data_IF_302273037123
#
_entry.id   IF_302273037123
#
_cell.length_a   1.000
_cell.length_b   1.000
_cell.length_c   1.000
_cell.angle_alpha   90.00
_cell.angle_beta   90.00
_cell.angle_gamma   90.00
#
_symmetry.space_group_name_H-M   'P 1'
#
loop_
_entity.id
_entity.type
_entity.pdbx_description
1 polymer ?
#
# COMPACT_ATOMS: atom_id res chain seq x y z
N UNK A 1 0.06 5.97 84.67
CA UNK A 1 0.69 6.38 83.70
C UNK A 1 1.56 5.62 82.74
N UNK A 2 1.02 5.01 81.90
CA UNK A 2 1.42 4.70 80.61
C UNK A 2 0.26 4.30 79.71
N UNK A 3 0.72 5.34 78.59
CA UNK A 3 -0.29 5.74 77.16
C UNK A 3 0.07 4.88 76.29
N UNK A 4 0.03 3.65 75.77
CA UNK A 4 0.62 3.24 74.83
C UNK A 4 -0.15 3.40 73.72
N UNK A 5 0.66 4.35 72.58
CA UNK A 5 0.02 5.19 71.27
C UNK A 5 -0.15 3.52 70.26
N UNK A 6 -1.23 3.49 69.65
CA UNK A 6 -1.40 3.06 68.49
C UNK A 6 -1.40 3.64 67.13
N UNK A 7 -0.56 3.37 66.55
CA UNK A 7 -0.21 3.70 65.19
C UNK A 7 -1.11 3.09 64.07
N UNK A 8 -2.26 3.72 63.13
CA UNK A 8 -3.05 3.33 62.85
C UNK A 8 -2.86 4.08 61.16
N UNK A 9 -2.13 3.25 60.34
CA UNK A 9 -1.91 3.87 59.26
C UNK A 9 -3.03 3.60 58.64
N UNK A 10 -3.77 4.50 57.64
CA UNK A 10 -4.24 4.82 56.90
C UNK A 10 -3.55 4.44 55.36
N UNK A 11 -4.26 3.37 54.94
CA UNK A 11 -3.94 3.06 53.60
C UNK A 11 -5.12 3.60 52.60
N UNK A 12 -4.35 5.09 51.87
CA UNK A 12 -5.62 5.79 50.81
C UNK A 12 -5.69 4.56 49.89
N UNK A 13 -7.32 4.47 49.16
CA UNK A 13 -7.14 3.92 47.72
C UNK A 13 -7.20 4.92 47.12
N UNK A 14 -6.72 4.22 45.64
CA UNK A 14 -6.35 4.73 44.48
C UNK A 14 -7.64 5.29 43.70
N UNK A 15 -7.99 6.48 43.59
CA UNK A 15 -9.16 7.21 42.70
C UNK A 15 -9.47 6.40 42.11
N UNK A 16 -11.34 6.03 42.12
CA UNK A 16 -12.21 5.45 40.97
C UNK A 16 -11.99 6.35 39.92
N UNK A 17 -11.38 6.14 38.89
CA UNK A 17 -11.93 7.10 37.96
C UNK A 17 -13.16 6.73 37.52
N UNK A 18 -13.48 7.75 37.04
CA UNK A 18 -15.06 7.87 36.69
C UNK A 18 -15.73 6.84 35.51
N UNK A 19 -16.93 6.46 35.47
CA UNK A 19 -17.53 5.81 34.76
C UNK A 19 -17.97 6.77 33.42
N UNK A 20 -17.17 6.48 32.48
CA UNK A 20 -17.59 7.15 31.10
C UNK A 20 -18.36 5.72 30.24
N UNK A 21 -19.33 6.18 29.69
CA UNK A 21 -20.49 4.58 28.82
C UNK A 21 -19.39 5.12 27.76
N UNK A 22 -18.44 4.36 27.28
CA UNK A 22 -17.59 3.89 26.06
C UNK A 22 -18.12 2.44 25.37
N UNK A 23 -19.34 3.13 24.39
CA UNK A 23 -19.96 2.24 23.79
C UNK A 23 -18.78 1.47 22.73
N UNK A 24 -17.66 1.83 22.44
CA UNK A 24 -16.87 1.53 21.57
C UNK A 24 -16.20 0.32 22.69
N UNK A 25 -15.65 0.34 24.12
CA UNK A 25 -15.04 -0.63 24.75
C UNK A 25 -15.87 -1.85 25.01
N UNK A 26 -17.34 -2.00 25.14
CA UNK A 26 -18.46 -3.31 25.02
C UNK A 26 -18.28 -3.52 24.28
N UNK A 27 -18.60 -2.89 22.53
CA UNK A 27 -18.34 -3.32 21.11
C UNK A 27 -17.02 -4.46 21.22
N UNK A 28 -15.92 -3.89 21.79
CA UNK A 28 -14.81 -4.41 21.37
C UNK A 28 -15.20 -5.69 21.82
N UNK A 29 -15.34 -5.43 23.34
CA UNK A 29 -15.32 -6.94 24.39
C UNK A 29 -16.36 -7.57 23.37
N UNK A 30 -17.60 -7.29 23.04
CA UNK A 30 -18.27 -8.02 22.27
C UNK A 30 -18.01 -8.96 21.19
N UNK A 31 -16.99 -8.14 20.22
CA UNK A 31 -16.16 -8.67 18.91
C UNK A 31 -15.37 -9.43 19.34
N UNK A 32 -14.21 -9.31 20.49
CA UNK A 32 -13.22 -10.56 21.32
C UNK A 32 -14.11 -11.72 21.58
N UNK A 33 -15.11 -11.63 22.14
CA UNK A 33 -16.06 -12.76 22.58
C UNK A 33 -16.69 -13.34 21.68
N UNK A 34 -17.13 -12.76 20.48
CA UNK A 34 -17.42 -13.39 19.12
C UNK A 34 -16.54 -13.89 18.10
N UNK A 35 -15.14 -13.49 18.52
CA UNK A 35 -14.26 -13.78 17.66
C UNK A 35 -13.33 -15.47 18.44
N UNK A 36 -13.65 -15.42 19.69
CA UNK A 36 -13.18 -16.32 20.67
C UNK A 36 -14.58 -17.95 20.86
N UNK A 37 -15.45 -17.34 20.12
CA UNK A 37 -16.94 -18.52 19.97
C UNK A 37 -16.20 -18.77 18.83
N UNK A 38 -16.19 -17.68 17.82
CA UNK A 38 -16.03 -18.53 16.18
C UNK A 38 -14.68 -19.13 15.91
N UNK A 39 -13.68 -18.77 17.24
CA UNK A 39 -12.59 -19.86 17.04
C UNK A 39 -12.58 -21.31 18.09
N UNK A 40 -13.47 -21.13 19.32
CA UNK A 40 -13.91 -22.47 19.73
C UNK A 40 -14.53 -23.42 18.73
N UNK A 41 -15.25 -22.85 18.04
CA UNK A 41 -16.77 -23.75 16.62
C UNK A 41 -15.67 -24.06 15.81
N UNK A 42 -14.30 -23.07 15.62
CA UNK A 42 -13.78 -23.71 14.64
C UNK A 42 -12.47 -25.18 14.93
N UNK A 43 -12.50 -24.54 15.86
CA UNK A 43 -11.41 -26.08 16.79
C UNK A 43 -12.63 -27.28 16.89
N UNK A 44 -13.75 -27.63 17.21
CA UNK A 44 -14.42 -28.02 17.43
C UNK A 44 -15.02 -28.91 15.98
N UNK A 45 -15.12 -28.23 14.83
CA UNK A 45 -15.02 -29.03 13.62
C UNK A 45 -13.92 -29.18 12.82
N UNK A 46 -12.81 -29.13 13.44
CA UNK A 46 -11.47 -29.42 12.96
C UNK A 46 -11.50 -31.03 13.97
N UNK A 47 -11.61 -30.90 15.34
CA UNK A 47 -11.65 -32.50 16.09
C UNK A 47 -12.63 -33.50 15.48
N UNK A 48 -13.73 -32.81 14.74
CA UNK A 48 -14.93 -33.63 14.22
C UNK A 48 -14.04 -34.38 13.35
N UNK A 49 -13.05 -33.35 12.54
CA UNK A 49 -12.50 -34.21 11.34
C UNK A 49 -11.63 -35.29 11.58
N UNK A 50 -11.12 -35.22 12.41
CA UNK A 50 -9.43 -36.08 12.95
C UNK A 50 -10.14 -37.40 13.28
N UNK A 51 -11.44 -37.65 13.37
CA UNK A 51 -11.78 -39.22 13.54
C UNK A 51 -11.76 -40.16 12.73
N UNK A 52 -11.71 -39.51 11.47
CA UNK A 52 -12.52 -40.36 10.63
C UNK A 52 -11.42 -40.92 8.83
N UNK A 53 -9.81 -40.36 9.97
CA UNK A 53 -8.35 -41.33 8.99
C UNK A 53 -7.66 -41.62 9.67
N UNK A 54 -7.97 -42.51 10.27
CA UNK A 54 -7.06 -43.87 10.86
C UNK A 54 -7.58 -45.14 10.07
N UNK A 55 -6.75 -45.99 9.11
CA UNK A 55 -6.71 -46.49 8.17
C UNK A 55 -5.48 -46.60 7.10
N UNK A 56 -4.62 -47.44 7.03
CA UNK A 56 -3.83 -47.43 5.72
C UNK A 56 -2.22 -47.15 5.83
N UNK A 57 -1.37 -47.87 6.62
CA UNK A 57 0.21 -47.80 6.15
C UNK A 57 0.36 -48.44 5.02
N UNK A 58 1.01 -48.04 4.12
CA UNK A 58 2.73 -48.77 3.95
C UNK A 58 3.51 -48.49 2.72
N UNK A 59 4.75 -48.91 3.30
CA UNK A 59 5.60 -49.32 1.83
C UNK A 59 6.17 -48.23 0.71
N UNK A 60 7.72 -48.05 0.09
CA UNK A 60 8.23 -48.54 0.56
C UNK A 60 9.45 -47.48 -0.41
N UNK A 61 11.25 -47.35 -0.25
CA UNK A 61 12.14 -47.59 -0.76
C UNK A 61 12.35 -46.14 -2.08
N UNK A 62 13.64 -45.66 -1.51
CA UNK A 62 14.79 -45.06 -1.92
C UNK A 62 15.12 -45.51 -3.55
N UNK A 63 15.72 -44.40 -4.31
CA UNK A 63 16.70 -44.14 -4.91
C UNK A 63 17.31 -43.24 -5.63
N UNK A 64 18.48 -42.70 -5.54
CA UNK A 64 19.28 -41.98 -6.22
C UNK A 64 19.96 -42.87 -7.65
N UNK A 65 21.01 -42.53 -8.34
CA UNK A 65 22.05 -41.26 -8.60
C UNK A 65 22.05 -40.64 -9.42
N UNK A 66 22.63 -39.59 -9.65
CA UNK A 66 23.62 -39.03 -10.32
C UNK A 66 23.92 -37.95 -11.76
N UNK A 67 25.03 -37.62 -11.60
CA UNK A 67 25.20 -35.81 -12.45
C UNK A 67 25.96 -36.00 -14.13
N UNK A 68 25.51 -35.36 -14.83
CA UNK A 68 26.95 -35.42 -16.12
C UNK A 68 26.53 -33.81 -16.63
N UNK A 69 27.59 -32.93 -16.27
CA UNK A 69 28.19 -31.68 -16.89
C UNK A 69 28.95 -32.70 -18.45
N UNK A 70 28.96 -31.73 -19.72
CA UNK A 70 29.70 -30.45 -19.75
C UNK A 70 29.02 -29.69 -21.11
N UNK A 71 30.09 -28.38 -21.35
CA UNK A 71 30.80 -27.81 -21.27
C UNK A 71 29.99 -26.32 -21.84
N UNK A 72 30.81 -25.01 -21.69
CA UNK A 72 31.37 -23.97 -21.93
C UNK A 72 31.45 -23.42 -23.71
N UNK A 73 30.96 -22.31 -23.57
CA UNK A 73 31.86 -22.05 -24.63
C UNK A 73 31.20 -20.18 -25.27
N UNK A 74 32.08 -19.19 -25.00
CA UNK A 74 32.38 -18.14 -25.81
C UNK A 74 31.69 -17.13 -25.85
N UNK A 75 32.22 -15.58 -25.24
CA UNK A 75 31.40 -14.72 -25.51
C UNK A 75 31.71 -14.10 -27.09
N UNK A 76 31.11 -12.92 -27.45
CA UNK A 76 31.40 -11.81 -28.53
C UNK A 76 30.69 -10.86 -28.47
N UNK A 77 31.98 -9.94 -28.45
CA UNK A 77 32.10 -8.34 -28.40
C UNK A 77 31.68 -7.82 -29.74
N UNK A 78 31.26 -6.38 -29.46
CA UNK A 78 31.67 -5.68 -30.97
C UNK A 78 30.40 -4.33 -30.41
N UNK A 79 30.53 -3.16 -29.39
CA UNK A 79 30.70 -1.78 -30.30
C UNK A 79 30.06 -1.04 -31.10
N UNK A 80 29.62 -0.11 -30.68
CA UNK A 80 29.71 1.77 -31.08
C UNK A 80 29.09 1.95 -32.29
N UNK A 81 28.50 3.03 -32.85
CA UNK A 81 28.80 4.58 -32.51
C UNK A 81 28.15 5.59 -32.68
N UNK A 82 27.78 6.67 -32.48
CA UNK A 82 26.63 7.45 -32.47
C UNK A 82 26.46 8.08 -33.58
N UNK A 83 25.57 9.24 -33.56
CA UNK A 83 25.14 10.52 -34.22
C UNK A 83 23.50 11.55 -33.90
N UNK A 84 23.83 12.46 -33.10
CA UNK A 84 23.17 13.73 -33.14
C UNK A 84 22.21 13.56 -33.64
N UNK A 85 21.06 14.73 -32.89
CA UNK A 85 21.18 15.96 -32.42
C UNK A 85 20.75 16.71 -33.74
N UNK A 86 19.02 17.40 -33.87
CA UNK A 86 18.83 18.51 -34.65
C UNK A 86 17.48 18.62 -33.37
N UNK A 87 17.83 19.53 -32.65
CA UNK A 87 16.61 21.05 -32.76
C UNK A 87 15.89 21.67 -33.66
N UNK A 88 14.76 21.79 -33.30
CA UNK A 88 13.71 22.62 -34.32
C UNK A 88 12.48 23.07 -33.32
N UNK A 89 13.36 24.81 -32.84
CA UNK A 89 12.48 25.64 -32.39
C UNK A 89 11.47 26.38 -33.87
N UNK A 90 10.18 26.38 -32.92
CA UNK A 90 9.14 27.54 -33.71
C UNK A 90 8.29 27.94 -32.85
N UNK A 91 8.67 29.51 -33.26
CA UNK A 91 7.15 30.02 -32.03
C UNK A 91 6.15 30.13 -32.81
N UNK A 92 5.05 30.69 -32.08
CA UNK A 92 3.22 30.51 -32.30
C UNK A 92 2.83 31.45 -33.20
N UNK A 93 2.00 31.15 -33.89
CA UNK A 93 1.11 32.84 -34.47
C UNK A 93 -0.05 33.09 -33.61
N UNK A 94 -0.35 34.01 -34.37
CA UNK A 94 -1.42 35.18 -33.30
C UNK A 94 -2.55 34.77 -33.02
N UNK A 95 -3.52 35.78 -32.32
CA UNK A 95 -4.75 35.58 -31.13
C UNK A 95 -5.30 35.71 -32.55
N UNK A 96 -6.55 34.63 -32.41
CA UNK A 96 -8.19 34.81 -32.81
C UNK A 96 -9.17 35.72 -32.19
N UNK A 97 -9.70 36.85 -32.46
CA UNK A 97 -10.98 37.40 -31.58
C UNK A 97 -11.68 36.20 -31.26
N UNK A 98 -12.59 36.17 -30.36
CA UNK A 98 -14.11 35.13 -30.18
C UNK A 98 -14.67 35.71 -31.14
N UNK A 99 -15.72 35.19 -31.95
CA UNK A 99 -16.96 35.43 -31.97
C UNK A 99 -17.82 34.59 -31.01
N UNK A 100 -18.44 35.04 -30.21
CA UNK A 100 -19.23 34.16 -29.47
C UNK A 100 -20.29 33.27 -30.87
N UNK A 101 -20.84 32.15 -29.89
CA UNK A 101 -21.88 31.09 -31.20
C UNK A 101 -23.04 31.41 -29.94
N UNK A 102 -23.92 31.21 -30.95
CA UNK A 102 -25.10 31.31 -31.08
C UNK A 102 -25.65 29.91 -29.98
N UNK A 103 -24.83 28.89 -29.86
CA UNK A 103 -25.40 28.41 -29.08
C UNK A 103 -25.79 28.67 -27.67
N UNK A 104 -24.84 29.34 -26.95
CA UNK A 104 -25.48 29.90 -25.64
C UNK A 104 -26.42 30.95 -25.37
N UNK A 105 -27.75 30.94 -26.22
CA UNK A 105 -28.75 31.47 -25.96
C UNK A 105 -29.86 30.38 -25.84
N UNK A 106 -29.65 29.06 -25.97
CA UNK A 106 -30.67 28.45 -26.03
C UNK A 106 -31.07 27.49 -24.41
N UNK A 107 -29.82 27.35 -23.20
CA UNK A 107 -29.58 26.39 -22.70
C UNK A 107 -29.77 27.21 -21.04
N UNK A 108 -30.45 28.27 -21.03
CA UNK A 108 -31.32 28.75 -19.63
C UNK A 108 -31.15 27.32 -18.44
N UNK A 109 -30.15 27.97 -17.61
CA UNK A 109 -30.80 26.82 -16.09
C UNK A 109 -30.64 26.07 -15.62
N UNK A 110 -29.50 25.08 -15.36
CA UNK A 110 -29.68 24.46 -14.13
C UNK A 110 -28.67 24.16 -13.42
N UNK A 111 -29.14 23.83 -12.00
CA UNK A 111 -28.00 23.14 -11.32
C UNK A 111 -26.53 23.85 -11.09
N UNK A 112 -26.66 24.49 -9.82
CA UNK A 112 -25.10 24.11 -9.10
C UNK A 112 -24.74 23.11 -8.59
N UNK A 113 -23.89 22.55 -9.35
CA UNK A 113 -23.23 21.29 -8.85
C UNK A 113 -22.47 21.50 -8.08
N UNK A 114 -21.92 21.25 -6.76
CA UNK A 114 -20.55 21.76 -5.70
C UNK A 114 -19.74 20.84 -6.40
N UNK A 115 -18.60 21.06 -7.02
CA UNK A 115 -18.05 20.26 -7.50
C UNK A 115 -17.13 20.90 -6.17
N UNK A 116 -16.94 19.56 -5.63
CA UNK A 116 -16.11 19.34 -4.16
C UNK A 116 -14.26 19.70 -5.09
N UNK A 117 -14.25 20.70 -4.37
CA UNK A 117 -12.44 21.64 -5.17
C UNK A 117 -11.83 20.53 -3.86
N UNK A 118 -11.30 19.25 -4.58
CA UNK A 118 -10.49 18.46 -3.88
C UNK A 118 -8.53 18.89 -4.23
N UNK A 119 -8.29 19.97 -3.74
CA UNK A 119 -7.40 20.75 -3.62
C UNK A 119 -7.49 22.02 -2.93
N UNK A 120 -6.99 21.74 -1.49
CA UNK A 120 -6.95 23.03 -0.67
C UNK A 120 -5.85 23.84 -0.92
N UNK A 121 -6.21 25.28 -0.75
CA UNK A 121 -5.08 25.95 -0.94
C UNK A 121 -4.26 25.80 -0.14
N UNK A 122 -2.81 25.95 -0.16
CA UNK A 122 -1.93 25.71 0.98
C UNK A 122 -1.66 26.31 2.12
N UNK A 123 -2.33 27.60 2.17
CA UNK A 123 -3.14 28.61 3.06
C UNK A 123 -4.13 27.87 3.91
N UNK A 124 -5.00 26.93 3.69
CA UNK A 124 -6.08 26.18 4.42
C UNK A 124 -5.41 24.91 4.86
N UNK A 125 -3.75 24.37 4.81
CA UNK A 125 -3.33 23.58 5.34
C UNK A 125 -2.53 24.04 6.70
N UNK A 126 -3.32 25.50 6.94
CA UNK A 126 -2.51 25.85 8.51
C UNK A 126 -3.97 26.30 9.51
N UNK A 127 -4.49 25.30 9.60
CA UNK A 127 -5.46 25.40 10.69
C UNK A 127 -4.70 24.57 12.31
N UNK A 128 -4.24 26.41 12.92
CA UNK A 128 -3.72 26.12 13.93
C UNK A 128 -4.17 26.20 15.44
N UNK A 129 -5.70 25.94 15.25
CA UNK A 129 -7.33 26.42 16.02
C UNK A 129 -7.22 25.23 16.72
N UNK A 130 -6.62 23.84 17.32
CA UNK A 130 -6.32 22.96 18.12
C UNK A 130 -5.52 22.56 18.51
N UNK A 131 -4.69 22.85 19.02
CA UNK A 131 -3.53 22.18 19.56
C UNK A 131 -4.17 21.74 20.76
N UNK A 132 -4.19 20.33 21.04
CA UNK A 132 -4.35 19.81 22.61
C UNK A 132 -3.24 20.54 23.35
N UNK A 133 -3.30 21.60 24.21
CA UNK A 133 -2.26 22.65 25.07
C UNK A 133 -2.09 21.78 26.33
N UNK A 134 -1.17 20.58 26.36
CA UNK A 134 -1.00 19.93 27.72
C UNK A 134 -0.92 20.69 28.73
N UNK A 135 -1.98 20.09 29.81
CA UNK A 135 -2.11 20.89 31.06
C UNK A 135 -0.57 21.28 31.71
N UNK A 136 0.63 20.78 31.43
CA UNK A 136 1.85 20.82 31.98
C UNK A 136 2.43 22.11 30.99
N UNK A 137 2.33 22.14 29.88
CA UNK A 137 2.23 23.62 29.25
C UNK A 137 1.52 25.01 30.27
N UNK A 138 0.90 24.84 30.60
CA UNK A 138 0.19 26.30 31.35
C UNK A 138 1.03 26.23 32.65
N UNK A 139 1.56 25.30 33.06
CA UNK A 139 2.53 25.55 34.18
C UNK A 139 4.22 25.17 33.70
N UNK A 140 4.82 25.21 33.27
CA UNK A 140 6.00 25.26 32.20
C UNK A 140 6.81 24.11 32.70
N UNK A 141 6.57 22.98 33.45
CA UNK A 141 6.75 21.84 34.21
C UNK A 141 6.84 20.71 33.10
N UNK A 142 6.70 21.08 31.70
CA UNK A 142 6.55 19.93 30.72
C UNK A 142 8.08 19.69 29.94
N UNK A 143 8.68 17.82 30.65
CA UNK A 143 9.99 18.12 29.95
C UNK A 143 9.28 18.01 28.59
N UNK A 144 10.45 17.97 27.51
CA UNK A 144 11.00 17.98 26.31
C UNK A 144 11.75 17.35 25.91
N UNK A 145 11.14 15.54 25.14
CA UNK A 145 11.75 14.75 24.72
C UNK A 145 12.53 14.95 23.18
N UNK A 146 13.84 15.05 22.76
CA UNK A 146 14.09 15.28 21.44
C UNK A 146 14.66 14.07 21.07
N UNK A 147 13.92 13.66 19.66
CA UNK A 147 14.61 12.40 18.91
C UNK A 147 14.87 12.82 17.08
N UNK A 148 16.39 12.22 17.06
CA UNK A 148 16.52 12.68 15.94
C UNK A 148 17.66 11.50 15.47
N UNK A 149 17.56 11.45 13.92
CA UNK A 149 18.53 10.48 13.49
C UNK A 149 19.89 10.53 13.90
N UNK A 150 21.24 9.51 14.22
CA UNK A 150 22.45 9.82 14.69
C UNK A 150 23.19 10.23 13.03
N UNK A 151 24.69 11.09 13.32
CA UNK A 151 25.07 11.67 12.69
C UNK A 151 25.57 10.83 11.15
N UNK A 152 25.34 9.62 11.39
CA UNK A 152 25.69 8.15 10.58
C UNK A 152 24.68 7.59 10.29
N UNK A 153 23.14 8.06 10.46
CA UNK A 153 21.94 7.47 9.63
C UNK A 153 21.36 8.15 8.97
N UNK A 154 22.08 7.69 7.62
CA UNK A 154 21.73 8.19 6.00
C UNK A 154 20.57 7.44 5.82
N UNK A 155 19.53 7.94 5.08
CA UNK A 155 18.71 7.62 4.14
C UNK A 155 18.63 6.47 2.99
N UNK A 156 18.14 5.36 3.44
CA UNK A 156 18.23 4.09 2.65
C UNK A 156 17.29 3.81 2.03
N UNK A 157 17.38 3.83 0.09
CA UNK A 157 16.67 3.17 -0.69
C UNK A 157 16.18 1.72 -0.96
N UNK A 158 14.62 1.25 -0.38
CA UNK A 158 14.40 -0.10 -1.07
C UNK A 158 13.87 0.30 -2.51
N UNK A 159 14.63 -0.57 -3.11
CA UNK A 159 14.12 -0.56 -4.81
C UNK A 159 13.48 -1.95 -4.97
N UNK A 160 12.23 -1.96 -5.75
CA UNK A 160 11.68 -2.87 -6.45
C UNK A 160 10.90 -2.76 -7.62
N UNK A 161 10.33 -3.54 -8.41
CA UNK A 161 9.12 -3.13 -9.56
C UNK A 161 8.24 -3.25 -8.82
N UNK A 162 7.40 -3.16 -7.88
CA UNK A 162 6.31 -3.15 -7.56
C UNK A 162 6.50 -1.69 -6.52
N UNK A 163 7.04 -1.21 -5.68
CA UNK A 163 6.67 -0.02 -4.56
C UNK A 163 8.91 0.50 -4.26
N UNK A 164 8.70 1.59 -4.20
CA UNK A 164 9.75 2.32 -4.38
C UNK A 164 9.98 3.18 -2.55
N UNK A 165 10.93 2.84 -1.57
CA UNK A 165 10.61 3.09 -0.42
C UNK A 165 12.15 3.76 -0.21
N UNK A 166 11.82 5.09 0.48
CA UNK A 166 13.26 5.44 0.99
C UNK A 166 13.64 5.90 2.62
N UNK A 167 13.53 5.47 3.61
CA UNK A 167 13.52 5.04 5.08
C UNK A 167 15.03 6.10 5.71
N UNK A 168 14.47 6.91 6.77
CA UNK A 168 15.80 7.29 7.75
C UNK A 168 15.45 6.57 9.49
N UNK A 169 16.34 6.35 9.85
CA UNK A 169 15.80 5.48 11.27
C UNK A 169 16.24 6.80 12.51
N UNK A 170 15.76 6.70 13.13
CA UNK A 170 15.30 7.85 14.53
C UNK A 170 16.16 7.08 15.79
N UNK A 171 16.81 7.22 15.96
CA UNK A 171 17.18 6.77 17.19
C UNK A 171 16.14 6.64 18.85
N UNK A 172 16.65 5.65 18.88
CA UNK A 172 15.86 5.09 20.26
C UNK A 172 14.20 5.25 19.96
N UNK A 173 13.69 5.68 19.20
CA UNK A 173 11.97 6.51 18.73
C UNK A 173 11.60 4.97 17.70
N UNK A 174 12.30 5.23 16.54
CA UNK A 174 11.76 4.64 15.46
C UNK A 174 12.40 4.96 13.68
N UNK A 175 11.45 5.20 12.63
CA UNK A 175 12.48 5.41 11.53
C UNK A 175 10.79 6.09 10.48
N UNK A 176 11.52 7.04 9.85
CA UNK A 176 10.48 7.40 8.90
C UNK A 176 10.73 6.89 7.75
N UNK A 177 9.56 6.76 6.74
CA UNK A 177 9.83 6.44 5.46
C UNK A 177 8.68 7.32 4.41
N UNK A 178 9.67 7.98 3.11
CA UNK A 178 8.43 8.08 1.88
C UNK A 178 8.77 6.96 1.38
N UNK A 179 7.28 6.56 0.68
CA UNK A 179 7.25 4.98 -0.29
C UNK A 179 6.47 5.75 -1.58
N UNK A 180 6.34 5.10 -2.21
CA UNK A 180 5.48 5.59 -3.62
C UNK A 180 5.70 3.82 -4.58
N UNK A 181 4.25 3.40 -3.98
CA UNK A 181 3.96 2.28 -5.43
C UNK A 181 3.66 2.60 -6.83
N UNK A 182 3.06 1.56 -7.74
CA UNK A 182 2.75 1.36 -9.10
C UNK A 182 1.02 2.11 -8.43
N UNK A 183 0.97 3.42 -9.23
CA UNK A 183 -0.26 4.02 -9.64
C UNK A 183 -0.76 4.64 -8.04
N UNK A 184 -0.15 4.90 -7.03
CA UNK A 184 0.16 4.99 -6.02
C UNK A 184 0.86 6.62 -5.64
N UNK A 185 0.00 7.33 -5.11
CA UNK A 185 0.28 8.80 -4.86
C UNK A 185 1.85 8.71 -3.50
N UNK A 186 2.79 9.62 -3.55
CA UNK A 186 3.73 9.70 -2.36
C UNK A 186 3.34 9.71 -0.88
N UNK A 187 3.64 8.57 -0.34
CA UNK A 187 3.33 8.80 1.09
C UNK A 187 4.47 9.19 2.09
N UNK A 188 4.27 9.41 3.14
CA UNK A 188 4.93 9.69 4.35
C UNK A 188 4.51 9.37 5.36
N UNK A 189 5.06 8.39 6.20
CA UNK A 189 5.26 7.44 7.50
C UNK A 189 6.09 7.93 8.53
N UNK A 190 5.39 7.88 9.98
CA UNK A 190 6.43 8.05 11.00
C UNK A 190 5.88 6.51 11.26
N UNK A 191 7.10 5.64 11.72
CA UNK A 191 7.02 4.34 12.43
C UNK A 191 7.48 4.55 13.54
N UNK A 192 6.65 4.08 14.63
CA UNK A 192 7.79 4.04 16.35
C UNK A 192 7.28 2.84 17.05
N UNK A 193 8.77 2.97 17.66
CA UNK A 193 8.67 1.47 18.28
C UNK A 193 7.57 1.30 19.89
N UNK A 194 7.36 2.50 20.19
CA UNK A 194 6.23 2.84 21.19
C UNK A 194 5.07 3.56 20.77
N UNK A 195 4.34 2.59 20.62
CA UNK A 195 2.89 3.53 19.97
C UNK A 195 2.14 4.58 20.84
N UNK A 196 1.69 5.50 20.41
CA UNK A 196 0.63 6.25 21.24
C UNK A 196 -0.33 5.70 21.97
N UNK A 197 -0.80 6.09 22.90
CA UNK A 197 -2.03 5.44 22.94
C UNK A 197 -3.33 5.97 22.74
N UNK A 198 -2.90 6.91 22.37
CA UNK A 198 -4.54 8.01 21.90
C UNK A 198 -4.41 8.61 20.55
N UNK A 199 -5.41 9.01 19.82
CA UNK A 199 -5.21 9.84 18.90
C UNK A 199 -5.00 11.27 19.22
N UNK A 200 -3.99 11.95 18.49
CA UNK A 200 -3.34 13.24 18.69
C UNK A 200 -3.12 14.03 17.01
N UNK A 201 -2.55 15.28 17.89
CA UNK A 201 -2.02 16.20 16.61
C UNK A 201 -0.65 16.83 17.20
N UNK A 202 0.14 16.52 16.39
CA UNK A 202 1.27 16.78 15.83
C UNK A 202 1.52 18.34 15.25
N UNK A 203 1.88 19.39 15.83
CA UNK A 203 2.52 20.38 15.15
C UNK A 203 3.50 20.38 14.06
N UNK A 204 4.08 20.74 12.95
CA UNK A 204 4.97 20.80 12.19
C UNK A 204 5.19 21.92 11.57
N UNK A 205 6.92 21.52 12.24
CA UNK A 205 7.59 23.29 11.62
C UNK A 205 9.11 22.56 10.32
N UNK A 206 9.20 23.28 9.55
CA UNK A 206 10.65 23.24 9.19
C UNK A 206 11.85 24.11 9.58
N UNK A 207 13.45 23.88 9.99
CA UNK A 207 14.32 24.25 10.61
C UNK A 207 15.03 24.50 9.43
N UNK A 208 15.89 25.61 9.15
CA UNK A 208 17.01 25.84 7.99
C UNK A 208 18.17 24.44 9.28
N UNK A 209 19.07 24.17 8.35
CA UNK A 209 20.39 23.69 9.01
C UNK A 209 20.98 24.60 9.16
N UNK A 210 21.97 24.47 10.24
CA UNK A 210 22.86 25.42 10.99
C UNK A 210 23.53 25.95 10.25
N UNK A 211 24.11 25.78 9.35
CA UNK A 211 25.21 26.69 8.16
C UNK A 211 24.03 27.56 7.04
N UNK A 212 22.77 27.02 6.78
CA UNK A 212 21.72 27.79 6.70
C UNK A 212 21.24 29.39 6.74
N UNK A 213 22.33 30.39 7.41
CA UNK A 213 21.85 31.54 8.37
C UNK A 213 20.70 32.03 7.93
N UNK A 214 20.90 32.37 6.59
CA UNK A 214 19.66 33.66 6.36
C UNK A 214 18.01 32.69 6.22
N UNK A 215 17.90 31.69 6.32
CA UNK A 215 16.63 30.84 6.19
C UNK A 215 16.01 30.94 7.54
N UNK A 216 14.77 30.86 7.64
CA UNK A 216 14.21 31.49 8.40
C UNK A 216 13.28 29.46 8.84
N UNK A 217 12.95 29.62 10.19
CA UNK A 217 11.90 28.12 10.11
C UNK A 217 10.45 28.77 9.76
N UNK A 218 9.58 27.52 9.07
CA UNK A 218 8.42 27.76 8.53
C UNK A 218 7.48 26.94 9.40
N UNK A 219 6.30 27.71 9.59
CA UNK A 219 5.03 27.01 10.26
C UNK A 219 4.49 26.23 9.43
N UNK A 220 4.42 25.27 8.94
CA UNK A 220 3.92 23.91 7.89
C UNK A 220 2.15 23.62 8.07
N UNK A 221 1.79 24.01 9.71
CA UNK A 221 0.77 23.26 10.24
C UNK A 221 0.30 22.37 11.05
N UNK A 222 -1.02 21.22 10.90
CA UNK A 222 -0.88 20.13 11.97
C UNK A 222 -1.20 18.90 11.13
N UNK A 223 -0.75 17.85 11.41
CA UNK A 223 -1.05 16.32 10.95
C UNK A 223 -1.27 15.45 12.24
N UNK A 224 -2.17 14.76 12.12
CA UNK A 224 -2.83 13.97 13.04
C UNK A 224 -2.23 12.49 13.35
N UNK A 225 -2.05 12.42 14.45
CA UNK A 225 -1.33 10.88 14.78
C UNK A 225 -2.47 9.93 15.56
N UNK A 226 -1.69 8.95 15.13
CA UNK A 226 -2.66 7.61 15.00
C UNK A 226 -2.28 7.11 16.21
N UNK A 227 -2.88 6.25 16.88
CA UNK A 227 -2.60 4.57 17.73
C UNK A 227 -2.04 4.09 16.70
N UNK A 228 -1.01 3.25 17.24
CA UNK A 228 -0.34 2.03 16.63
C UNK A 228 1.15 2.20 16.31
N UNK A 229 1.90 1.44 15.25
CA UNK A 229 3.42 1.47 14.89
C UNK A 229 3.51 2.87 14.03
N UNK A 230 2.54 2.91 13.28
CA UNK A 230 2.76 4.07 12.23
C UNK A 230 1.38 4.83 12.51
N UNK A 231 2.35 5.53 13.64
CA UNK A 231 2.04 6.99 14.38
C UNK A 231 1.81 8.22 13.73
N UNK A 232 2.35 8.69 12.54
CA UNK A 232 1.76 9.59 11.72
C UNK A 232 2.24 8.79 10.27
N UNK A 233 0.40 9.10 9.46
CA UNK A 233 0.39 9.01 8.24
C UNK A 233 -0.06 9.88 7.52
N UNK A 234 0.56 10.35 6.44
CA UNK A 234 0.80 12.25 5.72
C UNK A 234 -0.25 12.07 4.29
N UNK A 235 -0.97 12.77 4.43
CA UNK A 235 -1.83 13.36 3.02
C UNK A 235 -0.86 13.22 1.53
N UNK A 236 -1.27 12.82 0.66
CA UNK A 236 -0.38 13.11 -0.64
C UNK A 236 0.23 14.72 -0.50
N UNK A 237 -0.73 15.82 -0.13
CA UNK A 237 -0.26 17.10 -0.31
C UNK A 237 1.54 17.00 0.77
N UNK A 238 0.52 16.76 1.92
CA UNK A 238 1.84 16.65 3.37
C UNK A 238 3.07 15.88 2.65
N UNK A 239 2.69 14.77 2.47
CA UNK A 239 4.14 14.06 2.02
C UNK A 239 4.76 14.73 1.03
N UNK A 240 4.32 15.25 -0.42
CA UNK A 240 5.06 15.89 -1.20
C UNK A 240 5.98 17.32 -0.27
N UNK A 241 4.63 18.09 0.51
CA UNK A 241 5.68 19.19 1.22
C UNK A 241 6.69 18.95 2.07
N UNK A 242 6.55 17.64 2.93
CA UNK A 242 7.62 17.50 3.76
C UNK A 242 8.64 16.75 2.32
N UNK A 243 8.67 16.43 1.90
CA UNK A 243 9.57 15.38 0.62
C UNK A 243 10.53 16.97 0.04
N UNK A 244 10.18 17.98 -0.01
CA UNK A 244 10.16 19.20 -1.42
C UNK A 244 10.94 19.76 0.11
N UNK A 245 10.85 19.70 1.21
CA UNK A 245 11.56 21.05 1.93
C UNK A 245 13.19 20.46 2.55
N UNK A 246 12.68 19.06 2.94
CA UNK A 246 14.12 18.12 2.99
C UNK A 246 14.78 18.03 1.74
N UNK A 247 14.19 17.99 0.34
CA UNK A 247 15.40 18.26 -0.95
C UNK A 247 15.59 19.68 -0.72
N UNK A 248 15.18 20.62 -0.21
CA UNK A 248 15.38 22.14 -0.01
C UNK A 248 17.22 22.12 0.89
N UNK A 249 17.33 21.13 1.79
CA UNK A 249 18.09 20.80 2.59
C UNK A 249 17.44 21.38 4.38
N UNK A 250 16.29 21.96 4.14
CA UNK A 250 15.22 22.04 5.87
C UNK A 250 15.05 20.67 6.35
N UNK A 251 15.15 20.68 7.52
CA UNK A 251 14.79 19.52 8.44
C UNK A 251 13.33 19.96 9.02
N UNK A 252 12.28 18.96 8.66
CA UNK A 252 11.07 18.90 9.06
C UNK A 252 11.13 18.46 11.07
N UNK A 253 10.50 19.23 11.80
CA UNK A 253 9.97 18.46 13.09
C UNK A 253 8.65 18.62 13.36
N UNK A 254 8.74 17.76 14.02
CA UNK A 254 6.84 16.98 14.52
C UNK A 254 6.87 17.09 15.93
N UNK A 255 6.07 18.13 16.32
CA UNK A 255 5.86 18.16 18.14
C UNK A 255 4.87 17.76 18.52
N UNK A 256 4.20 16.88 19.41
CA UNK A 256 3.28 16.37 19.93
C UNK A 256 3.56 16.46 21.31
N UNK A 257 2.04 15.66 22.06
CA UNK A 257 2.39 14.91 23.47
C UNK A 257 2.76 14.10 23.82
N UNK A 258 3.41 13.45 24.78
CA UNK A 258 4.15 12.28 25.04
C UNK A 258 3.07 11.62 24.98
N UNK A 259 2.35 10.19 24.40
CA UNK A 259 1.42 9.76 24.14
C UNK A 259 1.49 8.48 25.59
N UNK A 260 2.62 8.00 26.43
CA UNK A 260 2.97 6.71 27.43
C UNK A 260 2.01 7.84 28.57
N UNK A 261 1.88 8.69 29.03
CA UNK A 261 1.58 9.46 30.33
C UNK A 261 0.91 11.04 29.73
N UNK A 262 0.96 11.31 28.94
CA UNK A 262 0.62 12.73 28.62
C UNK A 262 1.22 13.82 29.23
N UNK A 263 2.30 13.84 30.37
CA UNK A 263 2.56 14.97 31.04
C UNK A 263 3.95 15.56 29.88
N UNK A 264 4.62 14.84 29.37
CA UNK A 264 5.90 15.50 28.49
C UNK A 264 5.30 15.84 27.06
N UNK A 265 6.22 16.42 26.21
CA UNK A 265 6.21 16.36 24.97
C UNK A 265 7.56 16.12 24.41
N UNK A 266 7.17 15.78 23.09
CA UNK A 266 7.74 14.97 22.12
C UNK A 266 8.39 15.81 20.80
N UNK A 267 9.45 16.29 20.54
CA UNK A 267 10.48 16.12 19.41
C UNK A 267 10.71 15.25 18.70
N UNK A 268 9.98 15.20 17.13
CA UNK A 268 10.69 14.16 16.60
C UNK A 268 11.51 14.99 15.18
N UNK A 269 12.17 15.03 14.65
CA UNK A 269 13.24 15.72 13.76
C UNK A 269 13.80 15.06 12.74
N UNK A 270 13.48 15.07 11.83
CA UNK A 270 14.28 14.38 10.55
C UNK A 270 15.18 14.92 9.84
N UNK A 271 16.26 14.14 9.15
CA UNK A 271 17.70 15.18 9.44
C UNK A 271 17.82 15.26 7.14
N UNK A 272 17.85 15.90 6.77
CA UNK A 272 18.13 16.31 5.07
C UNK A 272 19.59 15.96 5.03
N UNK A 273 19.92 15.66 5.60
CA UNK A 273 21.83 14.59 5.55
C UNK A 273 21.86 13.57 4.28
N UNK A 274 22.44 13.84 3.66
CA UNK A 274 22.31 12.94 2.49
C UNK A 274 21.29 12.39 1.75
N UNK A 275 20.00 13.18 2.08
CA UNK A 275 18.95 13.02 1.14
C UNK A 275 18.78 13.30 -0.39
N UNK A 276 19.70 13.99 -0.98
CA UNK A 276 19.65 14.12 -2.26
C UNK A 276 20.61 13.03 -2.77
N UNK A 277 21.48 12.40 -2.60
CA UNK A 277 21.73 10.90 -3.03
C UNK A 277 21.05 10.10 -2.89
N UNK A 278 20.00 10.05 -2.11
CA UNK A 278 19.03 8.83 -1.75
C UNK A 278 17.99 9.13 -2.46
N UNK A 279 17.54 10.53 -2.52
CA UNK A 279 16.62 10.93 -3.58
C UNK A 279 16.63 10.33 -5.08
N UNK A 280 17.86 10.91 -5.64
CA UNK A 280 18.26 10.07 -6.86
C UNK A 280 17.83 8.78 -7.05
N UNK A 281 18.55 8.12 -6.46
CA UNK A 281 17.95 6.58 -5.95
C UNK A 281 16.84 6.20 -6.11
N UNK A 282 15.80 7.10 -5.03
CA UNK A 282 14.36 6.88 -5.37
C UNK A 282 14.03 6.95 -6.75
N UNK A 283 14.10 8.67 -7.01
CA UNK A 283 13.86 8.89 -8.20
C UNK A 283 14.25 7.74 -9.78
N UNK A 284 15.13 7.26 -9.79
CA UNK A 284 15.57 5.95 -10.37
C UNK A 284 14.22 5.00 -10.35
N UNK A 285 14.36 4.33 -8.93
CA UNK A 285 13.44 3.36 -8.57
C UNK A 285 12.02 3.94 -9.24
N UNK A 286 11.89 4.57 -9.08
CA UNK A 286 10.12 5.19 -9.52
C UNK A 286 10.42 5.32 -10.90
N UNK A 287 11.08 5.57 -11.79
CA UNK A 287 11.01 5.59 -12.84
C UNK A 287 11.30 4.31 -13.41
N UNK A 288 11.25 3.22 -12.82
CA UNK A 288 11.41 1.84 -13.11
C UNK A 288 9.75 0.81 -12.57
N UNK A 289 9.38 1.95 -12.35
CA UNK A 289 8.10 0.79 -11.36
C UNK A 289 7.14 0.58 -12.62
N UNK A 290 6.42 -0.58 -12.34
CA UNK A 290 5.63 -0.93 -13.11
C UNK A 290 4.42 -0.36 -13.54
N UNK A 291 3.67 -0.15 -14.58
CA UNK A 291 2.74 0.34 -14.51
C UNK A 291 1.14 -0.08 -14.50
N UNK A 292 1.22 -1.89 -13.69
CA UNK A 292 0.04 -2.26 -13.04
C UNK A 292 0.47 -2.56 -11.45
N UNK A 293 -0.42 -2.68 -10.83
CA UNK A 293 -0.09 -3.38 -9.44
C UNK A 293 -0.82 -4.85 -9.46
N UNK A 294 0.61 -6.12 -8.90
CA UNK A 294 -0.71 -6.75 -8.72
C UNK A 294 -2.27 -7.60 -8.23
N UNK A 295 -2.60 -6.62 -7.62
CA UNK A 295 -3.72 -6.48 -6.84
C UNK A 295 -4.22 -6.22 -8.22
N UNK A 296 -4.39 -5.34 -8.75
CA UNK A 296 -5.12 -5.34 -10.16
C UNK A 296 -5.44 -5.66 -11.49
N UNK A 297 -4.39 -6.83 -11.50
CA UNK A 297 -4.02 -8.31 -12.09
C UNK A 297 -4.61 -9.52 -11.63
N UNK A 298 -4.42 -9.62 -10.36
CA UNK A 298 -4.66 -11.02 -9.99
C UNK A 298 -5.89 -11.77 -10.04
N UNK A 299 -6.97 -10.78 -10.56
CA UNK A 299 -8.59 -11.80 -11.30
C UNK A 299 -8.54 -10.63 -12.36
N UNK A 300 -7.84 -11.48 -13.78
CA UNK A 300 -8.26 -10.68 -15.23
C UNK A 300 -9.47 -11.21 -15.62
N UNK A 301 -10.52 -11.07 -16.17
CA UNK A 301 -11.52 -11.23 -16.36
C UNK A 301 -11.13 -11.28 -18.40
N UNK A 302 -10.78 -12.07 -19.41
CA UNK A 302 -10.95 -12.15 -20.50
C UNK A 302 -11.89 -12.19 -21.41
N UNK A 303 -12.60 -11.56 -22.21
CA UNK A 303 -14.05 -11.28 -22.71
C UNK A 303 -13.71 -11.88 -24.18
N UNK A 304 -14.95 -12.64 -24.09
CA UNK A 304 -14.69 -13.35 -25.37
C UNK A 304 -16.51 -12.85 -26.56
N UNK A 305 -16.00 -12.84 -27.71
CA UNK A 305 -17.73 -12.69 -28.17
C UNK A 305 -18.55 -14.25 -28.05
N UNK A 306 -19.75 -14.34 -28.68
CA UNK A 306 -20.73 -15.06 -28.21
C UNK A 306 -20.36 -16.35 -29.64
N UNK A 307 -20.30 -17.53 -29.16
CA UNK A 307 -19.75 -18.33 -30.16
C UNK A 307 -18.36 -18.70 -30.97
N UNK A 308 -17.75 -17.71 -30.15
CA UNK A 308 -16.14 -17.22 -30.66
C UNK A 308 -15.20 -17.48 -29.77
N UNK A 309 -14.04 -18.11 -29.89
CA UNK A 309 -12.77 -18.92 -29.03
C UNK A 309 -11.13 -17.43 -29.79
N UNK A 310 -11.47 -16.64 -30.60
CA UNK A 310 -10.78 -16.08 -31.05
C UNK A 310 -10.58 -14.80 -30.03
N UNK A 311 -9.12 -14.86 -29.78
CA UNK A 311 -8.77 -13.90 -29.07
C UNK A 311 -8.45 -12.39 -30.17
N UNK A 312 -9.28 -11.13 -29.24
CA UNK A 312 -9.30 -9.32 -30.17
C UNK A 312 -8.25 -8.91 -29.23
N UNK A 313 -7.87 -7.98 -30.48
CA UNK A 313 -6.69 -7.24 -29.53
C UNK A 313 -7.16 -6.72 -28.60
N UNK A 314 -8.22 -5.96 -28.10
CA UNK A 314 -8.58 -5.62 -26.57
C UNK A 314 -8.14 -6.52 -25.64
N UNK A 315 -8.46 -8.11 -25.42
CA UNK A 315 -8.22 -9.33 -24.89
C UNK A 315 -6.95 -9.59 -24.77
N UNK A 316 -5.98 -9.52 -25.88
CA UNK A 316 -4.35 -9.53 -26.24
C UNK A 316 -3.63 -8.54 -25.15
N UNK A 317 -4.34 -7.07 -25.58
CA UNK A 317 -3.87 -6.03 -24.47
C UNK A 317 -3.91 -6.28 -23.12
N UNK A 318 -4.78 -7.02 -22.09
CA UNK A 318 -5.18 -7.22 -20.78
C UNK A 318 -4.20 -8.53 -20.88
N UNK A 319 -3.90 -9.39 -21.48
CA UNK A 319 -2.66 -10.88 -21.00
C UNK A 319 -1.38 -10.34 -21.13
N UNK A 320 -1.59 -9.00 -21.86
CA UNK A 320 0.11 -7.99 -22.22
C UNK A 320 0.48 -7.52 -21.06
N UNK A 321 -0.94 -7.04 -20.22
CA UNK A 321 -0.85 -6.03 -19.05
C UNK A 321 -0.50 -7.82 -17.36
N UNK A 322 -1.52 -8.78 -17.67
CA UNK A 322 -0.65 -9.76 -16.82
C UNK A 322 0.65 -10.41 -17.06
N UNK A 323 1.19 -10.27 -18.72
CA UNK A 323 2.59 -10.48 -18.71
C UNK A 323 3.52 -9.98 -18.05
N UNK A 324 3.26 -8.49 -17.91
CA UNK A 324 4.08 -7.25 -17.71
C UNK A 324 5.14 -8.39 -16.05
N UNK A 325 3.39 -8.15 -15.43
CA UNK A 325 3.57 -8.73 -13.92
C UNK A 325 4.00 -10.35 -13.54
N UNK A 326 3.42 -11.20 -14.72
CA UNK A 326 4.19 -12.03 -14.29
C UNK A 326 5.54 -12.48 -14.69
N UNK A 327 6.28 -11.32 -15.22
CA UNK A 327 7.58 -11.76 -15.81
C UNK A 327 8.35 -10.86 -14.70
N UNK A 328 7.59 -9.65 -13.59
CA UNK A 328 8.49 -8.74 -13.11
C UNK A 328 8.29 -9.69 -11.44
N UNK A 329 7.08 -10.60 -11.59
CA UNK A 329 6.91 -11.32 -10.04
C UNK A 329 7.31 -12.58 -9.54
N UNK A 330 8.43 -13.37 -9.81
CA UNK A 330 8.77 -14.47 -9.59
C UNK A 330 7.78 -15.30 -8.46
N UNK A 331 7.49 -15.03 -7.55
CA UNK A 331 6.92 -15.43 -6.05
C UNK A 331 5.13 -15.99 -6.93
N UNK A 332 4.58 -15.58 -8.06
CA UNK A 332 3.23 -16.50 -8.47
C UNK A 332 3.88 -17.47 -9.25
N UNK A 333 3.53 -18.78 -8.84
CA UNK A 333 3.68 -19.91 -8.76
C UNK A 333 2.78 -20.41 -9.48
N UNK A 334 1.94 -20.38 -9.65
CA UNK A 334 0.32 -20.95 -10.54
C UNK A 334 -0.28 -20.27 -10.97
N UNK A 335 -0.66 -20.11 -12.32
CA UNK A 335 -1.80 -19.05 -13.32
C UNK A 335 -3.24 -19.99 -12.96
N UNK A 336 -4.02 -20.09 -12.41
CA UNK A 336 -5.79 -20.89 -12.77
C UNK A 336 -5.86 -20.34 -13.71
N UNK A 337 -6.71 -20.66 -14.62
CA UNK A 337 -7.36 -20.11 -16.17
C UNK A 337 -8.43 -20.72 -15.84
N UNK A 338 -9.37 -20.18 -15.37
CA UNK A 338 -10.81 -20.66 -14.78
C UNK A 338 -11.79 -20.18 -15.70
N UNK A 339 -13.04 -21.40 -16.10
CA UNK A 339 -14.03 -21.59 -17.02
C UNK A 339 -14.79 -21.65 -16.26
N UNK A 340 -16.25 -20.30 -16.52
CA UNK A 340 -17.58 -20.97 -16.13
C UNK A 340 -18.02 -21.11 -17.04
N UNK A 341 -19.22 -22.65 -17.45
CA UNK A 341 -20.18 -22.76 -18.64
C UNK A 341 -21.35 -22.55 -17.98
N UNK A 342 -22.31 -22.23 -18.84
CA UNK A 342 -24.13 -22.53 -18.41
C UNK A 342 -24.32 -23.65 -19.00
N UNK A 343 -25.36 -24.34 -18.26
CA UNK A 343 -25.96 -25.05 -18.74
C UNK A 343 -27.33 -24.99 -19.77
N UNK A 344 -27.58 -23.67 -20.14
CA UNK A 344 -28.88 -23.65 -21.60
C UNK A 344 -28.24 -24.43 -22.14
N UNK A 345 -28.92 -25.09 -23.33
CA UNK A 345 -28.06 -25.21 -24.68
C UNK A 345 -27.61 -26.77 -24.57
N UNK A 346 -26.83 -26.83 -25.71
CA UNK A 346 -25.77 -29.11 -25.70
C UNK A 346 -24.50 -28.34 -25.01
N UNK A 347 -24.56 -28.88 -23.24
CA UNK A 347 -23.65 -28.82 -22.57
C UNK A 347 -22.20 -29.05 -23.23
N UNK A 348 -21.87 -30.22 -23.70
CA UNK A 348 -21.23 -31.02 -24.97
C UNK A 348 -20.41 -29.91 -25.61
N UNK A 349 -21.61 -29.04 -26.27
CA UNK A 349 -20.87 -27.92 -26.99
C UNK A 349 -20.11 -26.63 -26.00
N UNK A 350 -20.92 -26.22 -25.36
CA UNK A 350 -20.69 -25.33 -24.03
C UNK A 350 -19.07 -25.65 -23.89
N UNK A 351 -18.75 -26.74 -23.47
CA UNK A 351 -17.47 -27.45 -22.52
C UNK A 351 -16.43 -27.13 -23.54
N UNK A 352 -16.91 -27.76 -24.87
CA UNK A 352 -16.03 -27.88 -26.01
C UNK A 352 -15.24 -26.55 -26.20
N UNK A 353 -16.53 -25.37 -26.31
CA UNK A 353 -15.70 -23.85 -26.56
C UNK A 353 -15.16 -23.51 -25.50
N UNK A 354 -15.61 -23.71 -24.47
CA UNK A 354 -14.54 -22.85 -23.00
C UNK A 354 -13.66 -23.29 -23.11
N UNK A 355 -13.34 -25.18 -23.55
CA UNK A 355 -11.81 -25.28 -23.27
C UNK A 355 -11.01 -25.12 -24.79
N UNK A 356 -11.66 -24.23 -25.81
CA UNK A 356 -10.67 -23.64 -27.34
C UNK A 356 -10.70 -22.16 -26.73
N UNK A 357 -11.46 -21.50 -25.75
CA UNK A 357 -10.74 -20.73 -25.32
C UNK A 357 -9.95 -20.48 -23.73
N UNK A 358 -9.92 -21.45 -23.24
CA UNK A 358 -8.73 -21.67 -22.14
C UNK A 358 -7.85 -22.11 -22.76
N UNK A 359 -7.63 -23.06 -23.97
CA UNK A 359 -6.36 -23.27 -24.36
C UNK A 359 -6.02 -21.73 -25.28
N UNK A 360 -6.77 -21.06 -25.98
CA UNK A 360 -6.44 -19.98 -26.92
C UNK A 360 -5.73 -19.05 -25.94
N UNK A 361 -6.02 -19.02 -24.67
CA UNK A 361 -5.40 -17.67 -23.64
C UNK A 361 -4.21 -18.55 -23.29
N UNK A 362 -4.07 -19.66 -22.49
CA UNK A 362 -2.98 -20.49 -22.28
C UNK A 362 -1.90 -20.55 -23.32
N UNK A 363 -1.85 -21.05 -24.55
CA UNK A 363 -1.19 -20.95 -25.53
C UNK A 363 -0.18 -19.66 -26.02
N UNK A 364 -1.46 -18.68 -25.80
CA UNK A 364 -0.94 -17.06 -26.09
C UNK A 364 0.34 -16.70 -24.74
N UNK A 365 -0.25 -17.23 -24.04
CA UNK A 365 0.50 -16.51 -22.47
C UNK A 365 2.09 -17.69 -22.71
N UNK A 366 2.23 -19.39 -23.27
CA UNK A 366 2.89 -19.68 -23.45
C UNK A 366 3.53 -19.50 -24.00
N UNK A 367 3.34 -18.88 -25.86
CA UNK A 367 4.15 -18.65 -26.63
C UNK A 367 4.76 -17.16 -26.42
N UNK A 368 4.88 -16.09 -25.35
CA UNK A 368 5.32 -15.53 -25.04
C UNK A 368 6.57 -15.59 -23.19
N UNK A 369 6.91 -17.40 -23.43
CA UNK A 369 7.38 -17.43 -22.20
C UNK A 369 6.57 -17.78 -20.51
N UNK A 370 5.88 -17.75 -20.67
CA UNK A 370 5.24 -18.44 -19.16
C UNK A 370 5.21 -20.61 -20.08
N UNK A 371 6.01 -20.68 -18.70
CA UNK A 371 6.00 -21.99 -18.42
C UNK A 371 4.85 -22.67 -18.14
N UNK A 372 4.45 -24.12 -19.32
CA UNK A 372 3.35 -24.73 -19.23
C UNK A 372 3.11 -25.67 -17.86
N UNK A 373 4.09 -25.71 -17.31
CA UNK A 373 3.50 -26.18 -15.76
C UNK A 373 3.15 -25.27 -14.79
N UNK A 374 3.18 -23.90 -14.84
CA UNK A 374 2.75 -22.99 -14.17
C UNK A 374 0.94 -22.90 -14.26
N UNK A 375 0.54 -23.32 -15.38
CA UNK A 375 -0.68 -22.88 -16.32
C UNK A 375 -1.37 -24.30 -16.11
N UNK A 376 -2.92 -23.91 -15.12
CA UNK A 376 -4.22 -24.95 -14.59
C UNK A 376 -4.87 -24.55 -15.40
N UNK A 377 -5.82 -25.14 -16.07
CA UNK A 377 -7.15 -24.98 -16.68
C UNK A 377 -8.16 -25.70 -15.50
N UNK A 378 -8.97 -25.32 -14.79
CA UNK A 378 -10.00 -25.32 -13.61
C UNK A 378 -11.48 -24.92 -14.68
N UNK A 379 -11.99 -26.22 -15.08
CA UNK A 379 -13.72 -25.65 -15.42
C UNK A 379 -14.67 -25.64 -14.43
N UNK A 380 -15.31 -25.01 -14.36
CA UNK A 380 -16.89 -24.80 -13.52
C UNK A 380 -18.03 -24.41 -14.06
N UNK A 381 -18.62 -26.09 -14.21
CA UNK A 381 -20.32 -25.60 -14.56
C UNK A 381 -21.06 -25.11 -13.40
N UNK A 382 -21.59 -24.08 -13.63
CA UNK A 382 -22.86 -23.30 -13.12
C UNK A 382 -24.04 -22.84 -13.36
N UNK A 383 -25.20 -23.18 -13.18
CA UNK A 383 -26.28 -22.38 -13.61
C UNK A 383 -25.98 -21.51 -13.66
N UNK A 384 -26.89 -20.85 -14.37
CA UNK A 384 -27.07 -19.47 -15.22
C UNK A 384 -27.48 -18.30 -14.02
N UNK A 385 -28.29 -18.80 -13.49
CA UNK A 385 -28.36 -17.74 -12.56
C UNK A 385 -27.57 -17.49 -11.22
N UNK A 386 -26.83 -18.42 -10.90
CA UNK A 386 -25.38 -18.28 -10.24
C UNK A 386 -24.32 -17.32 -10.95
N UNK A 387 -24.45 -17.77 -12.10
CA UNK A 387 -23.18 -16.92 -12.72
C UNK A 387 -23.39 -15.37 -13.02
N UNK A 388 -24.84 -14.93 -13.03
CA UNK A 388 -25.17 -13.77 -13.34
C UNK A 388 -25.23 -12.50 -11.82
N UNK A 389 -25.08 -13.49 -10.29
CA UNK A 389 -25.09 -12.97 -9.41
C UNK A 389 -23.56 -12.36 -8.66
N UNK A 390 -22.72 -12.95 -9.41
CA UNK A 390 -21.17 -13.38 -9.94
C UNK A 390 -20.85 -12.38 -10.60
N UNK A 391 -21.91 -11.89 -11.78
CA UNK A 391 -21.35 -11.03 -13.09
C UNK A 391 -20.73 -11.26 -14.05
N UNK A 392 -20.57 -12.68 -13.93
CA UNK A 392 -19.38 -13.25 -14.71
C UNK A 392 -20.70 -13.70 -15.96
N UNK A 393 -19.61 -13.68 -17.13
CA UNK A 393 -19.98 -14.19 -18.63
C UNK A 393 -19.75 -15.69 -18.78
N UNK A 394 -20.29 -16.31 -19.12
CA UNK A 394 -20.04 -18.11 -19.23
C UNK A 394 -19.26 -18.09 -20.66
N UNK A 395 -18.78 -17.13 -21.53
CA UNK A 395 -17.80 -16.37 -22.69
C UNK A 395 -16.70 -16.74 -22.17
N UNK A 396 -16.68 -16.19 -21.02
CA UNK A 396 -15.33 -15.27 -20.42
C UNK A 396 -14.40 -16.04 -19.86
N UNK A 397 -12.75 -16.48 -19.72
CA UNK A 397 -11.93 -17.31 -18.75
C UNK A 397 -11.44 -15.85 -18.22
N UNK A 398 -11.25 -16.55 -16.28
CA UNK A 398 -10.98 -15.77 -15.82
C UNK A 398 -9.49 -16.56 -15.40
N UNK A 399 -8.79 -15.36 -15.28
CA UNK A 399 -7.09 -16.00 -14.97
C UNK A 399 -7.07 -15.41 -13.47
N UNK A 400 -6.61 -16.08 -12.91
CA UNK A 400 -6.60 -16.52 -11.42
C UNK A 400 -5.11 -16.45 -10.95
N UNK A 401 -4.01 -15.41 -10.28
CA UNK A 401 -2.71 -15.30 -10.50
C UNK A 401 -2.72 -15.92 -8.57
N UNK A 402 -1.59 -17.05 -8.43
CA UNK A 402 -1.90 -17.47 -7.38
C UNK A 402 -0.06 -17.27 -7.13
N UNK A 403 -0.13 -16.11 -5.98
CA UNK A 403 1.57 -15.91 -5.27
C UNK A 403 1.73 -16.85 -3.91
N UNK A 404 2.74 -17.55 -3.80
CA UNK A 404 3.13 -17.79 -2.69
C UNK A 404 3.28 -16.92 -1.47
N UNK A 405 2.36 -16.49 -0.82
CA UNK A 405 2.59 -15.52 0.38
C UNK A 405 4.15 -16.04 1.09
N UNK A 406 5.07 -15.11 1.18
CA UNK A 406 6.30 -15.31 2.03
C UNK A 406 5.88 -15.67 3.59
N UNK A 407 6.18 -16.67 4.21
CA UNK A 407 5.95 -17.69 5.29
C UNK A 407 6.20 -16.71 6.07
#
# INVERSE_FOLDING_TARGET
MSLFAAITTVIAAPPRFSKFPTDSIDKAKAEEKARAEAAAKAKADAASKSNDATNAQDSVSASEPEQVLPPSVTSTTSTSTPAQSASTTSAPPPEAKKRESWFSRLFGKNKKSKQVKTHKHPDELVNTENRHMNPSESLGIADLHRYSPGLTEFWKVDASKSLCAMRQKINHYGHVEFRQGVGQPLEFALFVAHPPAGIGKAHVRTEPPEWQHYSKARDLGVIEVEPGERAVTASQEWSRRLFLEMSEGMRPVMRYWDAADGADDMEVMLSALNFQESLDLFHRCVGQLLKYDYRSVKRTIVHFHEDSSKLRVKAKRQLDEVLEILNADEGVKQIDLELYTHSKGLVRYNFRLATRRARGVRDYLIKRGIDEDKLLIKIHTKRSKDLKKLGYNPTDVHIVLQRKVAK
#
